data_IF_259791331294
#
_entry.id   IF_259791331294
#
_cell.length_a   1.000
_cell.length_b   1.000
_cell.length_c   1.000
_cell.angle_alpha   90.00
_cell.angle_beta   90.00
_cell.angle_gamma   90.00
#
_symmetry.space_group_name_H-M   'P 1'
#
loop_
_entity.id
_entity.type
_entity.pdbx_description
1 polymer ?
#
# COMPACT_ATOMS: atom_id res chain seq x y z
N UNK A 1 -29.50 -2.44 19.91
CA UNK A 1 -28.81 -3.69 19.52
C UNK A 1 -27.20 -3.83 18.79
N UNK A 2 -26.16 -4.77 19.34
CA UNK A 2 -24.96 -4.93 19.21
C UNK A 2 -24.82 -5.81 17.71
N UNK A 3 -24.14 -4.83 16.92
CA UNK A 3 -23.33 -5.88 15.33
C UNK A 3 -23.74 -7.39 15.83
N UNK A 4 -24.41 -8.46 15.49
CA UNK A 4 -23.75 -9.52 15.40
C UNK A 4 -22.54 -10.10 14.52
N UNK A 5 -21.02 -9.94 14.91
CA UNK A 5 -20.03 -10.50 14.30
C UNK A 5 -20.61 -12.36 13.85
N UNK A 6 -20.94 -12.61 12.36
CA UNK A 6 -21.26 -13.85 11.75
C UNK A 6 -19.56 -14.71 11.68
N UNK A 7 -18.54 -13.50 10.73
CA UNK A 7 -17.36 -14.40 10.30
C UNK A 7 -15.98 -13.86 10.80
N UNK A 8 -16.31 -12.67 12.03
CA UNK A 8 -14.80 -12.78 12.65
C UNK A 8 -15.38 -12.84 14.38
N UNK A 9 -13.62 -12.90 14.56
CA UNK A 9 -13.44 -13.02 15.77
C UNK A 9 -12.74 -12.17 16.49
N UNK A 10 -12.37 -11.75 17.24
CA UNK A 10 -11.42 -11.05 18.13
C UNK A 10 -10.09 -11.52 18.47
N UNK A 11 -9.12 -10.56 18.15
CA UNK A 11 -7.74 -11.21 17.87
C UNK A 11 -7.30 -11.33 19.78
N UNK A 12 -6.74 -12.52 19.88
CA UNK A 12 -6.62 -12.85 21.62
C UNK A 12 -5.63 -11.81 21.73
N UNK A 13 -6.11 -10.67 22.70
CA UNK A 13 -5.24 -9.68 23.44
C UNK A 13 -4.14 -9.71 23.80
N UNK A 14 -3.45 -11.53 24.16
CA UNK A 14 -1.95 -11.92 24.51
C UNK A 14 -1.19 -10.97 23.20
N UNK A 15 -1.37 -11.99 22.06
CA UNK A 15 -1.36 -11.70 20.35
C UNK A 15 -1.55 -9.93 20.39
N UNK A 16 -2.02 -9.44 20.47
CA UNK A 16 -2.49 -8.03 20.82
C UNK A 16 -0.98 -7.19 21.29
N UNK A 17 -0.52 -7.59 22.45
CA UNK A 17 0.37 -7.18 23.46
C UNK A 17 1.41 -7.44 22.99
N UNK A 18 1.90 -8.61 22.33
CA UNK A 18 2.96 -9.06 21.43
C UNK A 18 3.60 -7.95 20.05
N UNK A 19 2.66 -7.49 19.69
CA UNK A 19 2.58 -6.49 18.68
C UNK A 19 3.02 -4.73 18.77
N UNK A 20 3.44 -4.41 18.38
CA UNK A 20 3.50 -3.06 18.29
C UNK A 20 2.46 -1.91 17.89
N UNK A 21 1.16 -2.74 18.01
CA UNK A 21 -0.10 -1.88 17.42
C UNK A 21 -0.46 -1.20 19.45
N UNK A 22 -0.76 0.07 18.93
CA UNK A 22 -1.58 0.83 19.75
C UNK A 22 -2.90 1.52 19.50
N UNK A 23 -3.50 1.13 18.48
CA UNK A 23 -4.67 1.52 17.95
C UNK A 23 -5.90 1.24 19.72
N UNK A 24 -6.69 1.73 19.46
CA UNK A 24 -7.39 1.75 20.90
C UNK A 24 -9.03 0.92 20.43
N UNK A 25 -9.04 0.43 19.34
CA UNK A 25 -9.87 -0.47 18.81
C UNK A 25 -10.26 -1.81 18.87
N UNK A 26 -10.88 -2.13 19.47
CA UNK A 26 -10.64 -4.19 19.26
C UNK A 26 -10.06 -4.66 17.69
N UNK A 27 -9.34 -4.98 17.75
CA UNK A 27 -9.09 -6.44 16.45
C UNK A 27 -9.47 -7.04 16.15
N UNK A 28 -10.03 -7.31 15.25
CA UNK A 28 -10.58 -8.66 14.73
C UNK A 28 -10.24 -9.36 13.12
N UNK A 29 -10.44 -10.64 13.53
CA UNK A 29 -9.67 -11.54 11.96
C UNK A 29 -10.92 -12.63 11.73
N UNK A 30 -10.75 -12.37 10.72
CA UNK A 30 -11.58 -13.32 9.83
C UNK A 30 -11.38 -15.17 10.08
N UNK A 31 -12.32 -15.62 10.47
CA UNK A 31 -11.93 -16.81 11.06
C UNK A 31 -11.85 -18.02 9.82
N UNK A 32 -11.64 -17.75 8.38
CA UNK A 32 -11.73 -18.04 7.00
C UNK A 32 -9.81 -17.78 7.02
N UNK A 33 -9.36 -17.32 7.83
CA UNK A 33 -7.48 -17.28 7.43
C UNK A 33 -7.02 -18.08 6.44
N UNK A 34 -7.84 -18.99 6.78
CA UNK A 34 -7.25 -20.50 5.38
C UNK A 34 -7.28 -19.94 4.19
N UNK A 35 -8.17 -19.82 4.11
CA UNK A 35 -8.90 -19.06 2.40
C UNK A 35 -7.83 -17.78 1.87
N UNK A 36 -7.50 -16.79 2.18
CA UNK A 36 -7.00 -15.80 2.28
C UNK A 36 -5.32 -16.12 2.05
N UNK A 37 -5.03 -16.95 3.04
CA UNK A 37 -3.52 -17.51 2.60
C UNK A 37 -3.45 -18.53 1.43
N UNK A 38 -4.71 -19.24 0.95
CA UNK A 38 -4.95 -20.15 -0.24
C UNK A 38 -4.54 -19.21 -1.71
N UNK A 39 -5.47 -18.27 -1.39
CA UNK A 39 -5.48 -17.30 -2.53
C UNK A 39 -4.40 -16.38 -2.76
N UNK A 40 -3.75 -15.50 -1.44
CA UNK A 40 -2.52 -15.08 -1.58
C UNK A 40 -1.17 -16.08 -2.42
N UNK A 41 -1.15 -17.18 -1.85
CA UNK A 41 -0.24 -17.95 -2.62
C UNK A 41 -0.46 -18.59 -4.04
N UNK A 42 -1.98 -18.39 -4.50
CA UNK A 42 -2.25 -18.33 -5.78
C UNK A 42 -1.73 -16.97 -6.35
N UNK A 43 -1.93 -15.92 -5.79
CA UNK A 43 -1.56 -14.55 -6.49
C UNK A 43 0.15 -14.77 -7.10
N UNK A 44 0.46 -14.97 -5.91
CA UNK A 44 2.16 -15.05 -5.85
C UNK A 44 3.09 -15.90 -6.35
N UNK A 45 2.25 -17.18 -7.01
CA UNK A 45 2.93 -17.86 -8.18
C UNK A 45 2.18 -17.09 -9.36
N UNK A 46 1.19 -16.77 -9.59
CA UNK A 46 0.99 -15.72 -11.16
C UNK A 46 1.73 -14.36 -11.01
N UNK A 47 1.64 -14.08 -10.05
CA UNK A 47 2.62 -12.37 -10.12
C UNK A 47 4.23 -13.02 -10.23
N UNK A 48 4.66 -13.86 -9.96
CA UNK A 48 6.18 -14.54 -10.39
C UNK A 48 6.32 -14.60 -12.14
N UNK A 49 5.15 -15.19 -12.35
CA UNK A 49 5.38 -14.96 -13.84
C UNK A 49 5.22 -13.93 -14.73
N UNK A 50 4.53 -13.12 -13.98
CA UNK A 50 4.73 -12.06 -14.66
C UNK A 50 5.83 -10.81 -14.80
N UNK A 51 6.18 -10.64 -13.32
CA UNK A 51 7.12 -9.79 -12.59
C UNK A 51 9.23 -10.67 -13.08
N UNK A 52 9.03 -11.76 -12.53
CA UNK A 52 9.80 -12.76 -12.48
C UNK A 52 10.22 -12.91 -10.58
N UNK A 53 10.71 -14.14 -10.16
CA UNK A 53 11.38 -14.48 -9.59
C UNK A 53 12.39 -14.07 -8.24
N UNK A 54 12.70 -13.04 -9.18
CA UNK A 54 14.55 -13.00 -8.44
C UNK A 54 13.58 -10.92 -8.24
N UNK A 55 12.89 -11.17 -7.55
CA UNK A 55 12.46 -9.22 -7.19
C UNK A 55 11.81 -9.12 -5.86
N UNK A 56 11.10 -10.38 -4.98
CA UNK A 56 10.49 -9.99 -4.05
C UNK A 56 10.29 -10.80 -3.12
N UNK A 57 10.45 -10.90 -1.77
CA UNK A 57 9.68 -11.02 -0.67
C UNK A 57 8.05 -10.83 -1.03
N UNK A 58 7.64 -12.34 -1.29
CA UNK A 58 6.06 -12.35 -1.78
C UNK A 58 5.13 -12.59 -0.62
N UNK A 59 5.32 -12.29 0.99
CA UNK A 59 4.79 -12.88 2.05
C UNK A 59 4.39 -11.27 2.62
N UNK A 60 4.37 -10.32 1.34
CA UNK A 60 4.09 -8.62 2.59
C UNK A 60 2.95 -8.61 3.36
N UNK A 61 1.74 -8.93 2.60
CA UNK A 61 0.12 -9.20 3.18
C UNK A 61 0.19 -9.89 4.16
N UNK A 62 1.30 -10.60 4.83
CA UNK A 62 0.63 -11.59 5.96
C UNK A 62 1.04 -10.86 7.05
N UNK A 63 0.83 -11.05 8.32
CA UNK A 63 0.74 -10.95 9.73
C UNK A 63 0.76 -11.86 10.99
N UNK A 64 1.85 -12.00 11.42
CA UNK A 64 1.35 -13.41 12.75
C UNK A 64 0.06 -13.79 13.22
N UNK A 65 -0.89 -13.44 13.04
CA UNK A 65 -2.20 -13.44 13.39
C UNK A 65 -3.00 -13.91 11.99
N UNK A 66 -2.66 -13.13 11.06
CA UNK A 66 -3.30 -13.49 9.17
C UNK A 66 -3.16 -12.40 8.75
N UNK A 67 -3.49 -12.79 7.52
CA UNK A 67 -3.44 -11.91 6.35
C UNK A 67 -4.00 -10.59 6.38
N UNK A 68 -3.58 -9.38 5.38
CA UNK A 68 -3.90 -8.35 5.77
C UNK A 68 -5.61 -7.96 5.48
N UNK A 69 -6.23 -8.68 4.52
CA UNK A 69 -7.62 -8.68 4.13
C UNK A 69 -8.77 -9.51 5.21
N UNK A 70 -7.91 -10.51 5.89
CA UNK A 70 -8.46 -11.18 7.10
C UNK A 70 -8.63 -9.72 8.08
N UNK A 71 -8.10 -9.20 8.31
CA UNK A 71 -7.27 -7.87 9.39
C UNK A 71 -8.59 -6.82 9.02
N UNK A 72 -8.57 -6.50 7.59
CA UNK A 72 -8.97 -5.25 7.29
C UNK A 72 -10.48 -5.29 6.90
N UNK A 73 -10.62 -6.46 6.81
CA UNK A 73 -12.24 -6.55 6.17
C UNK A 73 -12.65 -7.72 7.26
N UNK A 74 -13.02 -7.90 8.21
CA UNK A 74 -12.74 -9.25 9.37
C UNK A 74 -14.51 -9.82 9.01
N UNK A 75 -14.92 -8.93 8.50
CA UNK A 75 -16.53 -9.77 8.44
C UNK A 75 -16.81 -9.58 7.00
N UNK A 76 -15.83 -10.01 5.91
CA UNK A 76 -16.11 -10.28 4.80
C UNK A 76 -16.94 -11.33 4.75
N UNK A 77 -17.92 -10.98 3.39
CA UNK A 77 -18.81 -12.12 2.97
C UNK A 77 -17.16 -13.91 2.41
N UNK A 78 -18.03 -14.49 3.25
CA UNK A 78 -16.46 -15.85 2.69
C UNK A 78 -16.58 -16.22 1.37
N UNK A 79 -17.67 -16.23 0.27
CA UNK A 79 -17.33 -15.60 -1.03
C UNK A 79 -16.43 -14.54 -1.32
N UNK A 80 -16.57 -13.79 -1.13
CA UNK A 80 -15.75 -12.42 -1.19
C UNK A 80 -14.20 -12.08 -0.78
N UNK A 81 -14.08 -13.38 0.11
CA UNK A 81 -13.04 -13.52 0.93
C UNK A 81 -11.47 -13.54 -0.16
N UNK A 82 -11.85 -14.67 -1.15
CA UNK A 82 -10.06 -15.16 -1.59
C UNK A 82 -10.37 -13.90 -2.41
N UNK A 83 -11.29 -13.16 -3.45
CA UNK A 83 -10.78 -12.14 -4.69
C UNK A 83 -10.43 -10.73 -3.76
N UNK A 84 -10.74 -10.58 -2.38
CA UNK A 84 -10.40 -9.31 -1.28
C UNK A 84 -8.93 -9.80 -0.91
N UNK A 85 -8.45 -10.78 -0.76
CA UNK A 85 -7.01 -11.15 -0.50
C UNK A 85 -6.31 -11.08 -1.82
N UNK A 86 -6.67 -11.38 -3.01
CA UNK A 86 -5.58 -11.30 -4.33
C UNK A 86 -5.47 -9.75 -4.66
N UNK A 87 -6.84 -8.83 -4.16
CA UNK A 87 -6.85 -7.41 -4.32
C UNK A 87 -5.97 -6.90 -3.55
N UNK A 88 -5.63 -6.97 -2.15
CA UNK A 88 -4.70 -6.99 -1.34
C UNK A 88 -3.23 -6.95 -1.30
N UNK A 89 -2.85 -8.36 -2.09
CA UNK A 89 -1.89 -8.52 -2.64
C UNK A 89 -1.28 -7.77 -4.03
N UNK A 90 -2.49 -7.75 -4.93
CA UNK A 90 -1.91 -6.94 -5.68
C UNK A 90 -1.56 -5.54 -5.25
N UNK A 91 -2.14 -4.74 -5.02
CA UNK A 91 -1.88 -3.41 -4.17
C UNK A 91 -0.90 -3.19 -3.32
N UNK A 92 -0.50 -4.04 -2.62
CA UNK A 92 0.98 -3.80 -1.91
C UNK A 92 2.28 -4.71 -3.06
N UNK A 93 1.93 -5.56 -3.73
CA UNK A 93 2.90 -5.81 -4.88
C UNK A 93 3.16 -4.67 -5.90
N UNK A 94 2.61 -4.40 -5.92
CA UNK A 94 2.26 -2.33 -7.19
C UNK A 94 3.18 -1.72 -6.22
N UNK A 95 2.69 -1.60 -4.65
CA UNK A 95 3.56 -0.40 -4.45
C UNK A 95 5.28 -0.72 -3.96
N UNK A 96 5.21 -2.22 -3.61
CA UNK A 96 6.76 -2.93 -3.28
C UNK A 96 7.39 -2.16 -4.69
N UNK A 97 6.48 -2.32 -5.95
CA UNK A 97 7.79 -2.43 -6.89
C UNK A 97 7.83 -1.19 -7.21
N UNK A 98 6.94 -0.24 -7.15
CA UNK A 98 6.94 1.47 -7.46
C UNK A 98 8.53 2.12 -6.85
N UNK A 99 8.41 1.66 -4.84
CA UNK A 99 9.52 2.30 -4.60
C UNK A 99 10.95 1.20 -5.16
N UNK A 100 11.07 0.43 -5.30
CA UNK A 100 11.93 -0.27 -5.78
C UNK A 100 12.53 0.26 -7.34
N UNK A 101 11.74 0.85 -7.98
CA UNK A 101 12.36 1.43 -8.85
C UNK A 101 12.12 2.90 -8.88
N UNK A 102 12.00 3.16 -8.15
CA UNK A 102 12.40 5.24 -8.01
C UNK A 102 13.43 5.05 -7.33
N UNK A 103 14.02 3.58 -6.76
CA UNK A 103 15.36 2.94 -6.29
C UNK A 103 16.16 2.92 -6.90
N UNK A 104 16.13 2.83 -8.09
CA UNK A 104 17.05 2.52 -9.46
C UNK A 104 16.98 3.93 -10.43
N UNK A 105 18.43 4.52 -10.26
CA UNK A 105 18.95 5.82 -11.12
C UNK A 105 18.36 5.93 -12.50
N UNK A 106 17.90 6.97 -12.43
CA UNK A 106 17.62 7.33 -13.91
C UNK A 106 18.77 7.86 -15.10
N UNK A 107 20.10 7.68 -14.17
CA UNK A 107 21.71 8.69 -14.88
C UNK A 107 22.70 7.24 -15.76
N UNK A 108 22.27 5.81 -15.77
CA UNK A 108 22.94 5.25 -16.25
C UNK A 108 22.65 5.73 -17.63
N UNK A 109 22.00 6.91 -18.01
CA UNK A 109 22.49 7.64 -19.06
C UNK A 109 23.08 8.90 -19.55
N UNK A 110 24.71 7.99 -19.65
CA UNK A 110 25.97 8.38 -19.85
C UNK A 110 25.69 9.40 -20.54
N UNK A 111 25.88 10.70 -20.00
CA UNK A 111 26.02 11.71 -20.58
C UNK A 111 27.44 12.21 -21.39
N UNK A 112 27.48 12.22 -22.62
CA UNK A 112 28.91 12.09 -23.66
C UNK A 112 28.59 12.91 -24.73
N UNK A 113 27.94 14.20 -25.02
CA UNK A 113 27.72 15.19 -25.86
C UNK A 113 28.94 16.03 -26.24
N UNK A 114 29.76 15.62 -26.46
CA UNK A 114 30.82 16.87 -27.21
C UNK A 114 30.10 17.13 -28.04
N UNK A 115 30.23 18.65 -28.00
CA UNK A 115 29.45 19.69 -28.79
C UNK A 115 30.81 19.17 -30.32
N UNK A 116 29.89 19.35 -31.26
CA UNK A 116 30.68 19.31 -32.68
C UNK A 116 29.28 19.46 -34.00
N UNK A 117 29.41 20.96 -34.38
CA UNK A 117 28.98 21.38 -35.36
C UNK A 117 29.51 21.01 -36.72
N UNK A 118 28.36 20.89 -38.06
CA UNK A 118 28.38 20.72 -39.38
C UNK A 118 27.47 19.40 -39.94
N UNK A 119 26.43 19.99 -40.07
CA UNK A 119 25.66 19.87 -41.60
C UNK A 119 25.71 18.80 -42.07
N UNK A 120 24.05 18.06 -42.35
CA UNK A 120 23.59 17.89 -43.80
C UNK A 120 23.06 16.27 -43.99
N UNK A 121 21.71 16.45 -44.54
CA UNK A 121 21.05 15.43 -45.42
C UNK A 121 20.53 14.48 -44.41
N UNK A 122 19.24 14.79 -44.60
CA UNK A 122 18.15 13.44 -44.55
C UNK A 122 18.42 12.04 -45.09
N UNK A 123 18.21 10.92 -44.55
CA UNK A 123 18.28 9.87 -44.87
C UNK A 123 17.14 8.67 -43.88
N UNK A 124 16.15 8.56 -43.97
CA UNK A 124 15.72 8.40 -43.23
C UNK A 124 15.61 6.19 -42.91
N UNK A 125 16.43 6.30 -42.16
CA UNK A 125 16.55 4.62 -41.47
C UNK A 125 16.47 4.51 -40.14
N UNK A 126 15.22 3.65 -40.27
CA UNK A 126 14.61 3.16 -38.93
C UNK A 126 15.83 2.23 -38.52
N UNK A 127 16.41 2.04 -37.69
CA UNK A 127 17.41 1.62 -36.83
C UNK A 127 16.60 1.46 -35.24
N UNK A 128 15.45 1.05 -34.94
CA UNK A 128 15.11 0.78 -33.65
C UNK A 128 16.74 0.27 -33.28
N UNK A 129 17.21 0.87 -32.11
CA UNK A 129 17.89 0.29 -31.04
C UNK A 129 17.33 -0.23 -29.64
N UNK A 130 17.15 -1.48 -30.69
CA UNK A 130 16.59 -2.59 -29.32
C UNK A 130 16.70 -2.81 -27.83
N UNK A 131 17.83 -1.89 -27.91
CA UNK A 131 18.28 -2.04 -25.89
C UNK A 131 17.31 -1.04 -25.46
N UNK A 132 16.40 -0.42 -25.10
CA UNK A 132 15.74 0.65 -24.24
C UNK A 132 14.52 0.30 -24.09
N UNK A 133 13.72 -0.86 -24.59
CA UNK A 133 12.34 -0.95 -24.39
C UNK A 133 12.67 -2.59 -23.32
N UNK A 134 13.19 -2.79 -22.33
CA UNK A 134 13.33 -3.99 -21.49
C UNK A 134 13.15 -3.41 -20.33
N UNK A 135 12.35 -3.07 -19.82
CA UNK A 135 11.43 -3.70 -18.01
C UNK A 135 10.19 -2.83 -17.69
N UNK A 136 9.33 -2.08 -19.10
CA UNK A 136 8.01 -1.79 -18.32
C UNK A 136 7.02 -3.21 -17.84
N UNK A 137 7.07 -3.76 -17.00
CA UNK A 137 6.10 -4.62 -16.80
C UNK A 137 4.89 -4.40 -17.02
N UNK A 138 4.65 -3.06 -16.74
CA UNK A 138 3.40 -2.69 -16.52
C UNK A 138 2.64 -2.73 -18.26
N UNK A 139 3.23 -2.51 -18.96
CA UNK A 139 3.02 -2.19 -20.37
C UNK A 139 2.96 -3.90 -21.18
N UNK A 140 3.47 -4.84 -19.86
CA UNK A 140 3.49 -5.96 -20.87
C UNK A 140 2.33 -6.94 -20.78
N UNK A 141 1.36 -7.25 -21.88
CA UNK A 141 0.37 -7.91 -21.80
C UNK A 141 -0.21 -8.85 -21.24
N UNK A 142 1.16 -9.26 -20.01
CA UNK A 142 1.03 -10.68 -19.01
C UNK A 142 0.41 -9.48 -17.91
N UNK A 143 0.65 -8.70 -17.58
CA UNK A 143 0.27 -8.12 -16.20
C UNK A 143 -1.47 -7.05 -16.80
N UNK A 144 -1.44 -7.04 -18.51
CA UNK A 144 -2.93 -6.44 -18.67
C UNK A 144 -3.87 -7.22 -18.40
N UNK A 145 -3.67 -8.42 -19.28
CA UNK A 145 -4.07 -9.32 -19.03
C UNK A 145 -4.58 -10.32 -17.20
N UNK A 146 -3.39 -10.08 -16.39
CA UNK A 146 -3.79 -10.57 -15.19
C UNK A 146 -5.15 -8.91 -14.26
N UNK A 147 -4.77 -7.93 -14.78
CA UNK A 147 -5.48 -7.27 -14.57
C UNK A 147 -6.83 -7.12 -14.25
N UNK A 148 -7.15 -7.56 -16.04
CA UNK A 148 -8.08 -7.56 -16.83
C UNK A 148 -8.77 -8.87 -16.09
N UNK A 149 -8.55 -10.24 -15.46
CA UNK A 149 -8.52 -11.53 -14.82
C UNK A 149 -9.40 -11.10 -13.57
N UNK A 150 -8.22 -10.33 -12.64
CA UNK A 150 -8.51 -9.63 -11.58
C UNK A 150 -9.89 -8.94 -11.65
N UNK A 151 -10.33 -7.82 -12.50
CA UNK A 151 -11.47 -7.36 -12.31
C UNK A 151 -12.46 -8.19 -12.99
N UNK A 152 -12.26 -9.52 -14.04
CA UNK A 152 -13.41 -10.42 -14.34
C UNK A 152 -14.10 -11.38 -12.75
N UNK A 153 -13.14 -11.68 -12.51
CA UNK A 153 -13.43 -12.27 -11.37
C UNK A 153 -14.16 -11.41 -10.05
N UNK A 154 -13.50 -9.72 -9.96
CA UNK A 154 -13.98 -8.85 -8.83
C UNK A 154 -15.56 -9.09 -9.64
N UNK A 155 -16.79 -9.14 -10.44
CA UNK A 155 -17.29 -8.56 -11.52
C UNK A 155 -18.17 -9.81 -10.74
N UNK A 156 -17.84 -11.04 -10.90
CA UNK A 156 -18.59 -12.15 -10.66
C UNK A 156 -18.56 -12.80 -9.52
N UNK A 157 -17.87 -12.29 -8.62
CA UNK A 157 -17.58 -12.57 -6.89
C UNK A 157 -18.60 -11.12 -6.72
N UNK A 158 -18.35 -10.22 -6.51
CA UNK A 158 -18.70 -8.90 -5.62
C UNK A 158 -19.79 -7.88 -6.81
N UNK A 159 -20.31 -8.41 -7.56
CA UNK A 159 -21.06 -8.01 -8.85
C UNK A 159 -20.69 -6.58 -9.02
N UNK A 160 -21.33 -5.68 -9.71
CA UNK A 160 -21.21 -3.95 -10.30
C UNK A 160 -20.43 -2.88 -9.35
N UNK A 161 -20.73 -3.41 -8.22
CA UNK A 161 -20.11 -2.50 -6.97
C UNK A 161 -18.23 -2.89 -7.22
N UNK A 162 -17.82 -3.59 -8.13
CA UNK A 162 -16.74 -3.46 -8.31
C UNK A 162 -16.17 -2.00 -9.17
N UNK A 163 -16.84 -1.77 -9.91
CA UNK A 163 -16.69 -0.81 -11.04
C UNK A 163 -16.08 0.64 -10.13
N UNK A 164 -16.75 1.03 -9.01
CA UNK A 164 -16.47 2.16 -8.17
C UNK A 164 -15.22 2.01 -7.63
N UNK A 165 -14.64 0.56 -7.02
CA UNK A 165 -13.05 0.44 -6.97
C UNK A 165 -12.29 0.86 -7.97
N UNK A 166 -12.59 0.46 -9.72
CA UNK A 166 -11.84 0.71 -10.46
C UNK A 166 -11.41 2.88 -10.79
N UNK A 167 -12.91 3.77 -10.19
CA UNK A 167 -13.01 5.08 -10.50
C UNK A 167 -12.12 4.97 -9.40
N UNK A 168 -12.02 4.90 -8.50
CA UNK A 168 -11.33 5.07 -7.33
C UNK A 168 -10.00 4.81 -7.33
N UNK A 169 -9.72 3.70 -7.95
CA UNK A 169 -8.30 3.06 -8.43
C UNK A 169 -7.69 4.04 -9.22
N UNK A 170 -8.56 5.05 -10.27
CA UNK A 170 -7.74 6.09 -11.17
C UNK A 170 -7.92 7.14 -10.58
N UNK A 171 -8.45 7.72 -9.70
CA UNK A 171 -7.91 9.17 -8.60
C UNK A 171 -6.92 8.90 -7.92
N UNK A 172 -6.96 7.53 -7.12
CA UNK A 172 -5.58 7.18 -6.48
C UNK A 172 -4.27 7.15 -7.99
N UNK A 173 -4.31 6.82 -8.68
CA UNK A 173 -3.13 6.44 -9.29
C UNK A 173 -2.70 8.26 -10.06
N UNK A 174 -3.51 8.82 -10.44
CA UNK A 174 -3.90 10.17 -10.53
C UNK A 174 -2.85 11.80 -8.92
N UNK A 175 -3.55 10.92 -8.27
CA UNK A 175 -2.83 12.08 -6.90
C UNK A 175 -1.39 11.56 -6.74
N UNK A 176 -1.07 9.90 -6.81
CA UNK A 176 0.60 9.76 -6.83
C UNK A 176 0.74 10.48 -7.59
N UNK A 177 0.83 10.68 -8.79
CA UNK A 177 1.64 11.92 -9.67
C UNK A 177 1.87 13.16 -9.37
N UNK A 178 1.40 13.58 -7.97
CA UNK A 178 1.22 15.07 -7.00
C UNK A 178 2.45 14.64 -6.26
N UNK A 179 3.65 15.16 -6.13
CA UNK A 179 4.54 15.03 -5.41
C UNK A 179 4.86 16.37 -4.00
N UNK A 180 4.55 15.98 -2.69
CA UNK A 180 4.67 16.74 -1.79
C UNK A 180 5.82 18.05 -1.59
N UNK A 181 6.41 17.89 -2.42
CA UNK A 181 7.70 19.19 -1.89
C UNK A 181 7.64 20.16 -1.61
N UNK A 182 6.52 20.39 -0.63
CA UNK A 182 6.42 22.14 -0.55
C UNK A 182 5.18 21.87 0.50
N UNK A 183 5.35 20.41 1.18
CA UNK A 183 4.61 20.40 2.37
C UNK A 183 5.12 21.04 3.97
N UNK A 184 4.43 21.92 4.25
CA UNK A 184 5.41 22.81 5.34
C UNK A 184 4.55 22.09 6.99
N UNK A 185 3.40 22.03 6.87
CA UNK A 185 2.73 21.59 7.91
C UNK A 185 1.91 20.18 7.61
N UNK A 186 1.69 19.33 8.89
CA UNK A 186 0.70 18.43 9.21
C UNK A 186 -0.39 18.81 8.17
N UNK A 187 -1.23 19.65 8.69
CA UNK A 187 -2.71 20.24 7.97
C UNK A 187 -2.02 20.01 6.38
N UNK A 188 -1.32 20.82 5.40
CA UNK A 188 -1.26 20.96 4.42
C UNK A 188 -0.70 19.25 3.69
N UNK A 189 -0.05 18.45 4.48
CA UNK A 189 0.32 17.34 4.32
C UNK A 189 -0.78 15.88 4.29
N UNK A 190 -1.68 16.49 5.00
CA UNK A 190 -2.80 14.94 5.41
C UNK A 190 -3.74 14.90 4.41
N UNK A 191 -4.27 16.11 3.57
CA UNK A 191 -5.25 15.68 2.00
C UNK A 191 -4.22 14.79 1.05
N UNK A 192 -3.50 15.43 1.35
CA UNK A 192 -2.38 14.93 0.06
C UNK A 192 -2.00 13.43 0.37
N UNK A 193 -1.98 13.07 1.39
CA UNK A 193 -0.97 11.74 1.98
C UNK A 193 -2.27 11.00 2.19
N UNK A 194 -3.65 11.07 2.19
CA UNK A 194 -5.02 10.45 2.42
C UNK A 194 -5.32 10.20 0.99
N UNK A 195 -5.55 10.81 -0.23
CA UNK A 195 -5.22 10.55 -1.49
C UNK A 195 -4.31 9.62 -2.33
N UNK A 196 -2.98 10.14 -1.44
CA UNK A 196 -1.83 9.02 -1.87
C UNK A 196 -1.98 7.48 -1.06
N UNK A 197 -2.07 7.53 -0.38
CA UNK A 197 -2.54 6.74 0.69
C UNK A 197 -3.36 5.11 0.09
N UNK A 198 -4.33 5.79 -1.09
CA UNK A 198 -5.38 5.13 -1.46
C UNK A 198 -6.66 4.60 -0.52
N UNK A 199 -7.14 5.28 0.14
CA UNK A 199 -7.96 5.12 1.45
C UNK A 199 -9.36 5.44 0.69
N UNK A 200 -9.82 5.52 -0.34
CA UNK A 200 -10.65 6.17 -1.34
C UNK A 200 -11.22 4.67 -1.52
N UNK A 201 -10.26 3.53 -2.08
CA UNK A 201 -9.83 2.44 -2.54
C UNK A 201 -10.37 1.55 -1.23
N UNK A 202 -9.80 1.87 -0.30
CA UNK A 202 -9.31 0.65 0.69
C UNK A 202 -11.40 1.11 1.26
N UNK A 203 -12.35 2.01 1.29
CA UNK A 203 -13.53 2.20 1.93
C UNK A 203 -14.28 1.33 0.93
N UNK A 204 -14.06 1.19 -0.68
CA UNK A 204 -14.40 1.18 -1.41
C UNK A 204 -14.44 -0.70 -1.37
N UNK A 205 -13.34 -1.47 -0.76
CA UNK A 205 -13.69 -2.78 -0.65
C UNK A 205 -14.19 -2.93 0.37
N UNK A 206 -13.94 -1.95 1.57
CA UNK A 206 -14.67 -2.57 2.54
C UNK A 206 -16.20 -2.67 2.88
N UNK A 207 -17.00 -1.77 1.42
CA UNK A 207 -18.33 -1.64 1.14
C UNK A 207 -18.45 -3.04 0.50
N UNK A 208 -17.93 -3.04 -0.77
CA UNK A 208 -17.80 -4.28 -1.12
C UNK A 208 -17.74 -5.53 -1.07
N UNK A 209 -16.49 -5.73 -0.08
CA UNK A 209 -16.71 -6.84 0.60
C UNK A 209 -17.67 -7.58 1.49
N UNK A 210 -18.35 -6.32 2.26
CA UNK A 210 -19.15 -7.29 3.57
C UNK A 210 -20.77 -6.29 2.55
N UNK A 211 -20.91 -6.22 1.35
CA UNK A 211 -21.86 -5.91 1.11
C UNK A 211 -22.71 -4.66 1.73
N UNK A 212 -22.08 -3.49 1.92
CA UNK A 212 -22.53 -2.04 2.33
C UNK A 212 -23.47 -1.61 1.29
N UNK A 213 -24.95 -1.40 0.95
CA UNK A 213 -25.19 -0.52 -0.22
C UNK A 213 -25.25 0.38 0.39
N UNK A 214 -24.84 1.23 1.28
CA UNK A 214 -25.02 2.57 1.94
C UNK A 214 -24.71 3.56 0.64
N UNK A 215 -25.63 4.47 0.22
CA UNK A 215 -26.34 5.27 -1.09
C UNK A 215 -24.62 6.27 -0.75
N UNK A 216 -24.19 6.62 -1.79
CA UNK A 216 -23.38 6.84 -2.42
C UNK A 216 -23.77 8.83 -2.70
N UNK A 217 -24.86 9.14 -1.98
CA UNK A 217 -25.45 9.88 -1.65
C UNK A 217 -25.35 10.35 -0.18
N UNK A 218 -25.46 9.67 1.15
CA UNK A 218 -25.27 9.67 2.15
C UNK A 218 -23.98 9.64 2.86
N UNK A 219 -23.10 9.09 2.05
CA UNK A 219 -21.79 9.06 2.35
C UNK A 219 -21.24 10.42 2.48
N UNK A 220 -21.58 11.32 2.14
CA UNK A 220 -20.95 12.84 2.51
C UNK A 220 -21.26 13.43 3.21
N UNK A 221 -22.46 13.23 3.69
CA UNK A 221 -23.01 13.21 5.13
C UNK A 221 -22.75 12.99 6.66
N UNK A 222 -21.65 11.54 6.31
CA UNK A 222 -21.27 11.27 7.57
C UNK A 222 -19.46 11.21 6.96
N UNK A 223 -19.12 11.52 6.11
CA UNK A 223 -17.44 12.09 5.74
C UNK A 223 -16.90 12.87 6.78
N UNK A 224 -17.09 13.41 7.21
CA UNK A 224 -16.56 14.35 8.70
C UNK A 224 -16.16 13.32 9.84
N UNK A 225 -16.90 12.07 10.16
CA UNK A 225 -17.20 11.00 10.97
C UNK A 225 -16.07 9.80 10.48
N UNK A 226 -15.71 9.73 9.24
CA UNK A 226 -14.93 8.91 8.39
C UNK A 226 -13.64 9.24 8.59
N UNK A 227 -13.71 10.66 8.17
CA UNK A 227 -12.10 10.98 7.65
C UNK A 227 -11.22 11.08 9.03
N UNK A 228 -11.41 10.69 10.37
CA UNK A 228 -10.64 10.85 11.22
C UNK A 228 -9.97 9.31 11.37
N UNK A 229 -11.17 8.53 10.60
CA UNK A 229 -10.19 6.97 10.38
C UNK A 229 -9.38 7.22 9.04
N UNK A 230 -9.31 7.61 8.41
CA UNK A 230 -8.71 7.84 7.17
C UNK A 230 -7.36 8.46 7.43
N UNK A 231 -6.99 9.13 8.56
CA UNK A 231 -5.97 10.41 8.93
C UNK A 231 -5.37 9.40 9.94
N UNK A 232 -6.00 8.83 10.96
CA UNK A 232 -5.25 7.31 11.72
C UNK A 232 -4.93 6.20 10.49
N UNK A 233 -5.14 5.64 9.77
CA UNK A 233 -4.65 4.94 8.93
C UNK A 233 -3.40 5.86 7.91
N UNK A 234 -3.43 6.70 7.88
CA UNK A 234 -2.58 7.01 6.83
C UNK A 234 -0.96 7.50 7.86
N UNK A 235 -1.52 8.11 9.00
CA UNK A 235 -0.14 8.34 9.93
C UNK A 235 0.10 7.45 10.68
N UNK A 236 -0.73 6.03 10.19
CA UNK A 236 -0.10 4.82 11.15
C UNK A 236 0.57 4.19 9.93
N UNK A 237 0.52 3.81 9.04
CA UNK A 237 1.29 3.67 7.35
C UNK A 237 2.42 4.64 7.88
N UNK A 238 3.00 5.80 7.48
CA UNK A 238 4.02 6.37 7.80
C UNK A 238 4.96 6.17 9.67
N UNK A 239 4.07 6.10 10.05
CA UNK A 239 4.73 5.46 11.74
C UNK A 239 5.70 4.30 11.81
N UNK A 240 4.92 3.24 10.91
CA UNK A 240 5.44 1.75 10.84
C UNK A 240 6.17 1.93 9.84
N UNK A 241 6.27 2.91 8.75
CA UNK A 241 7.05 2.99 7.21
C UNK A 241 8.23 3.59 7.68
N UNK A 242 8.49 4.69 8.58
CA UNK A 242 9.44 6.03 8.56
C UNK A 242 10.58 5.18 8.35
N UNK A 243 10.97 4.38 9.53
CA UNK A 243 12.24 3.83 9.43
C UNK A 243 12.82 2.80 8.35
N UNK A 244 12.10 2.07 7.60
CA UNK A 244 12.55 1.71 6.33
C UNK A 244 12.52 2.32 5.21
N UNK A 245 11.34 3.31 5.23
CA UNK A 245 11.73 4.62 4.11
C UNK A 245 12.90 5.52 4.21
N UNK A 246 13.36 5.64 5.68
CA UNK A 246 14.83 6.43 5.56
C UNK A 246 15.90 5.75 5.37
N UNK A 247 16.34 4.63 5.84
CA UNK A 247 17.02 3.57 5.48
C UNK A 247 17.16 2.98 3.68
N UNK A 248 15.77 3.21 3.25
CA UNK A 248 16.09 3.20 1.53
C UNK A 248 16.25 4.81 1.20
N UNK A 249 15.88 5.65 1.59
CA UNK A 249 16.33 6.95 1.11
C UNK A 249 17.70 6.95 1.07
N UNK A 250 18.19 6.91 2.25
CA UNK A 250 19.57 6.98 2.65
C UNK A 250 20.22 5.95 1.33
N UNK A 251 19.93 4.79 1.75
CA UNK A 251 20.75 3.74 0.55
C UNK A 251 21.35 4.33 -0.77
N UNK A 252 19.52 4.43 -1.62
CA UNK A 252 19.58 5.02 -2.50
C UNK A 252 19.66 6.46 -3.01
N UNK A 253 20.60 7.22 -2.08
CA UNK A 253 20.92 8.66 -2.17
C UNK A 253 19.61 9.46 -2.98
N UNK A 254 18.25 9.65 -2.44
CA UNK A 254 16.80 9.97 -3.29
C UNK A 254 16.92 11.55 -3.20
N UNK A 255 17.09 12.63 -4.34
CA UNK A 255 17.03 13.98 -3.97
C UNK A 255 15.81 14.37 -3.55
N UNK A 256 15.42 15.34 -2.57
CA UNK A 256 14.13 15.92 -1.70
C UNK A 256 14.29 14.95 -0.37
N UNK A 257 12.65 15.65 0.59
CA UNK A 257 12.36 14.81 1.46
C UNK A 257 11.67 13.74 1.37
N UNK A 258 11.50 12.77 2.39
CA UNK A 258 10.72 11.75 2.89
C UNK A 258 9.05 12.01 2.55
N UNK A 259 8.40 11.55 1.92
CA UNK A 259 6.92 11.63 1.89
C UNK A 259 6.34 10.93 3.29
N UNK A 260 6.81 11.61 4.02
CA UNK A 260 6.33 11.18 5.64
C UNK A 260 6.12 11.78 6.28
N UNK A 261 4.81 12.05 7.15
CA UNK A 261 4.64 12.96 8.22
C UNK A 261 5.39 13.29 9.13
N UNK A 262 6.95 12.38 10.07
CA UNK A 262 7.54 12.35 11.10
C UNK A 262 8.84 13.31 10.11
N UNK A 263 9.62 13.67 9.02
CA UNK A 263 9.69 14.79 8.75
C UNK A 263 9.43 16.39 9.04
N UNK A 264 7.91 16.04 8.44
CA UNK A 264 7.16 17.14 8.54
C UNK A 264 7.11 17.83 10.06
N UNK A 265 7.03 17.04 10.57
CA UNK A 265 6.46 17.37 12.05
C UNK A 265 7.91 17.49 12.81
N UNK A 266 9.15 17.17 12.27
CA UNK A 266 10.38 17.83 13.21
C UNK A 266 10.83 18.55 12.24
N UNK A 267 10.17 19.07 11.09
CA UNK A 267 10.54 20.65 10.71
C UNK A 267 9.28 21.72 11.36
N UNK A 268 8.30 21.16 11.21
CA UNK A 268 7.21 22.16 11.70
C UNK A 268 7.45 22.23 13.12
N UNK A 269 7.58 21.63 13.94
CA UNK A 269 7.67 21.70 15.74
C UNK A 269 9.66 22.02 16.27
N UNK A 270 10.41 22.08 15.04
CA UNK A 270 11.62 21.86 15.51
C UNK A 270 12.15 20.95 16.30
N UNK A 271 11.80 19.84 16.24
CA UNK A 271 11.74 18.81 17.36
C UNK A 271 12.51 17.66 17.53
N UNK A 272 13.08 16.43 17.53
CA UNK A 272 13.70 15.24 17.59
C UNK A 272 12.92 14.45 16.72
N UNK A 273 13.48 13.50 16.17
CA UNK A 273 12.89 11.95 15.79
C UNK A 273 11.70 11.45 16.65
N UNK A 274 12.23 11.12 17.43
CA UNK A 274 11.98 10.52 19.14
C UNK A 274 10.35 11.01 19.34
N UNK A 275 10.63 12.71 19.57
CA UNK A 275 9.30 13.49 19.94
C UNK A 275 8.31 13.84 18.68
N UNK A 276 9.01 13.58 17.39
CA UNK A 276 8.18 13.71 16.47
C UNK A 276 7.37 12.03 15.86
N UNK A 277 7.89 11.21 16.69
CA UNK A 277 7.21 9.85 16.65
C UNK A 277 6.27 9.81 18.13
N UNK A 278 6.46 10.07 18.56
CA UNK A 278 5.57 10.55 19.51
C UNK A 278 4.61 11.06 20.05
N UNK A 279 4.68 12.54 18.93
CA UNK A 279 3.99 13.08 18.50
C UNK A 279 2.75 12.50 17.43
N UNK A 280 3.61 11.92 16.54
CA UNK A 280 2.36 11.20 15.29
C UNK A 280 1.91 9.84 15.95
N UNK A 281 2.20 9.03 17.13
CA UNK A 281 1.32 8.37 17.73
C UNK A 281 0.39 8.87 18.24
N UNK A 282 0.66 9.88 19.03
CA UNK A 282 -0.43 10.82 19.76
C UNK A 282 -1.52 11.24 18.65
N UNK A 283 -1.45 11.77 17.64
CA UNK A 283 -1.99 11.90 16.63
C UNK A 283 -3.35 10.88 16.12
N UNK A 284 -2.78 10.00 16.05
CA UNK A 284 -3.15 8.79 15.62
C UNK A 284 -4.65 7.98 16.70
N UNK A 285 -4.00 8.32 17.88
CA UNK A 285 -4.87 7.70 18.81
C UNK A 285 -5.94 8.96 19.16
N UNK A 286 -5.21 10.32 18.71
CA UNK A 286 -6.68 11.23 18.78
C UNK A 286 -7.64 11.53 17.87
N UNK A 287 -7.35 10.46 16.44
CA UNK A 287 -8.26 10.96 15.21
C UNK A 287 -9.49 9.49 15.60
N UNK A 288 -8.53 8.32 16.27
CA UNK A 288 -9.79 7.32 16.62
C UNK A 288 -10.65 7.79 17.57
N UNK A 289 -10.15 8.64 18.71
CA UNK A 289 -11.01 9.23 19.20
C UNK A 289 -11.57 10.29 18.91
N UNK A 290 -11.91 11.40 17.87
CA UNK A 290 -12.39 12.14 17.09
C UNK A 290 -13.56 11.03 16.54
N UNK A 291 -13.11 10.14 16.00
CA UNK A 291 -14.60 9.19 15.42
C UNK A 291 -15.18 8.67 16.37
N UNK A 292 -14.79 7.90 17.11
CA UNK A 292 -15.62 7.60 18.15
C UNK A 292 -16.99 8.75 18.54
N UNK A 293 -16.05 9.81 19.02
CA UNK A 293 -17.21 11.07 19.35
C UNK A 293 -18.13 11.68 18.36
N UNK A 294 -17.63 11.48 17.12
CA UNK A 294 -18.48 11.59 15.89
C UNK A 294 -20.00 10.95 15.90
N UNK A 295 -19.36 9.23 16.20
CA UNK A 295 -20.51 8.50 16.37
C UNK A 295 -21.73 8.55 17.21
N UNK A 296 -20.53 8.60 18.57
CA UNK A 296 -21.50 9.10 19.55
C UNK A 296 -22.82 9.94 19.32
N UNK A 297 -22.29 11.39 18.97
CA UNK A 297 -22.96 12.58 18.32
C UNK A 297 -24.03 12.47 17.40
N UNK A 298 -23.84 11.60 16.87
CA UNK A 298 -24.99 11.36 15.70
C UNK A 298 -26.24 10.36 16.26
N UNK A 299 -25.15 9.41 17.40
CA UNK A 299 -26.44 8.93 18.26
C UNK A 299 -27.39 9.26 18.78
N UNK A 300 -26.80 10.12 19.80
CA UNK A 300 -27.47 11.23 20.62
C UNK A 300 -28.33 11.91 19.64
N UNK A 301 -28.58 12.25 18.53
CA UNK A 301 -29.28 13.31 17.50
C UNK A 301 -30.34 12.07 16.94
N UNK A 302 -30.32 10.57 16.99
CA UNK A 302 -31.90 9.59 16.77
C UNK A 302 -31.00 8.42 16.74
N UNK A 303 -31.78 7.09 16.51
CA UNK A 303 -31.27 5.91 16.04
C UNK A 303 -30.92 6.19 15.08
N UNK A 304 -29.47 5.32 14.44
CA UNK A 304 -28.96 5.67 13.55
C UNK A 304 -29.50 4.25 12.48
N UNK A 305 -29.89 5.18 10.88
CA UNK A 305 -30.02 3.87 9.99
C UNK A 305 -29.28 2.03 10.15
N UNK A 306 -29.76 1.12 10.39
CA UNK A 306 -28.87 -0.38 10.30
C UNK A 306 -27.77 -0.19 9.69
N UNK A 307 -27.98 0.42 8.60
CA UNK A 307 -26.42 0.57 7.06
C UNK A 307 -25.73 1.57 7.55
N UNK A 308 -25.88 2.61 7.86
CA UNK A 308 -24.91 3.45 7.86
C UNK A 308 -24.21 3.07 9.47
N UNK A 309 -24.75 2.59 10.69
CA UNK A 309 -24.29 2.03 11.62
C UNK A 309 -23.24 0.58 11.15
N UNK A 310 -23.47 -0.57 10.27
CA UNK A 310 -22.71 -1.56 9.76
C UNK A 310 -21.93 -0.78 8.64
N UNK A 311 -21.74 0.33 7.95
CA UNK A 311 -20.84 1.34 7.52
C UNK A 311 -19.96 2.22 8.41
N UNK A 312 -20.16 2.22 9.44
CA UNK A 312 -18.95 3.35 10.50
C UNK A 312 -18.38 1.96 11.43
N UNK A 313 -19.19 0.96 11.97
CA UNK A 313 -18.62 -0.50 12.30
C UNK A 313 -17.55 -0.94 11.49
N UNK A 314 -17.49 -1.35 9.85
CA UNK A 314 -16.82 -2.07 9.08
C UNK A 314 -15.73 -0.82 8.86
N UNK A 315 -15.66 0.59 8.40
CA UNK A 315 -14.47 1.61 8.72
C UNK A 315 -13.54 1.35 10.20
N UNK A 316 -14.31 1.60 11.12
CA UNK A 316 -13.51 1.15 12.61
C UNK A 316 -12.82 -0.20 12.63
N UNK A 317 -13.52 -1.33 11.79
CA UNK A 317 -12.71 -2.62 12.00
C UNK A 317 -12.02 -2.53 11.18
N UNK A 318 -11.98 -1.86 10.30
CA UNK A 318 -10.33 -1.77 9.08
C UNK A 318 -9.32 -1.09 9.22
N UNK A 319 -9.96 0.32 9.90
CA UNK A 319 -8.73 0.84 10.80
C UNK A 319 -8.35 0.45 11.82
N UNK A 320 -8.41 -0.72 12.72
CA UNK A 320 -8.06 -1.49 14.03
C UNK A 320 -7.61 -2.43 12.83
N UNK A 321 -7.86 -3.40 12.14
CA UNK A 321 -7.17 -4.03 11.16
C UNK A 321 -5.57 -3.55 10.04
N UNK A 322 -5.99 -2.34 9.98
CA UNK A 322 -4.82 -2.26 9.03
C UNK A 322 -3.83 -1.54 10.09
N UNK A 323 -4.41 -0.90 11.16
CA UNK A 323 -3.01 -0.87 12.01
C UNK A 323 -2.34 -1.74 12.94
N UNK A 324 -2.90 -2.70 13.17
CA UNK A 324 -2.56 -3.87 13.90
C UNK A 324 -1.55 -5.03 12.87
N UNK A 325 -2.05 -4.64 11.78
CA UNK A 325 -1.30 -5.61 10.26
C UNK A 325 0.06 -4.40 10.50
N UNK A 326 -0.25 -3.05 10.13
CA UNK A 326 1.15 -2.39 10.18
C UNK A 326 2.56 -2.52 11.22
N UNK A 327 1.88 -2.88 12.41
CA UNK A 327 2.32 -2.95 13.56
C UNK A 327 3.43 -3.92 13.65
N UNK A 328 2.39 -5.15 12.87
CA UNK A 328 3.32 -6.76 13.52
C UNK A 328 3.67 -7.37 11.81
N UNK A 329 3.88 -6.38 10.75
CA UNK A 329 3.82 -7.14 9.05
C UNK A 329 5.33 -6.99 9.18
N UNK A 330 6.20 -8.05 8.37
CA UNK A 330 7.41 -8.14 8.27
C UNK A 330 7.72 -7.14 7.40
N UNK A 331 6.88 -6.80 6.59
CA UNK A 331 6.62 -5.42 5.18
C UNK A 331 7.65 -4.71 6.01
N UNK A 332 7.53 -4.25 7.03
CA UNK A 332 8.39 -2.56 7.28
C UNK A 332 9.67 -3.16 8.29
N UNK A 333 10.13 -4.24 8.28
CA UNK A 333 11.51 -4.71 9.08
C UNK A 333 12.99 -4.46 8.11
N UNK A 334 13.63 -3.66 8.54
CA UNK A 334 14.79 -3.45 7.77
C UNK A 334 16.07 -4.86 7.46
N UNK A 335 16.06 -5.39 6.20
CA UNK A 335 17.15 -6.11 6.48
C UNK A 335 18.23 -6.35 6.96
N UNK A 336 18.55 -7.36 7.80
CA UNK A 336 20.00 -7.24 8.55
C UNK A 336 21.16 -7.01 7.59
N UNK A 337 21.65 -5.73 7.11
CA UNK A 337 23.14 -5.70 6.73
C UNK A 337 24.19 -6.83 7.42
N UNK A 338 24.09 -8.03 6.50
CA UNK A 338 25.29 -8.64 7.01
C UNK A 338 26.29 -7.94 6.46
N UNK A 339 27.77 -7.72 7.55
CA UNK A 339 28.69 -7.01 7.55
C UNK A 339 29.46 -7.23 6.41
N UNK A 340 29.14 -8.89 5.67
CA UNK A 340 29.74 -9.26 4.68
C UNK A 340 29.12 -8.47 3.05
N UNK A 341 28.26 -7.22 3.57
CA UNK A 341 27.29 -7.34 2.05
C UNK A 341 28.01 -5.31 1.70
N UNK A 342 29.47 -5.60 1.85
CA UNK A 342 29.94 -4.51 0.33
C UNK A 342 29.63 -5.39 -0.95
N UNK A 343 28.44 -6.23 -1.06
CA UNK A 343 28.67 -6.63 -2.53
C UNK A 343 27.53 -7.27 -2.92
N UNK A 344 25.88 -6.29 -2.63
CA UNK A 344 25.04 -6.09 -3.39
C UNK A 344 25.12 -5.69 -4.69
N UNK A 345 26.21 -4.98 -4.77
CA UNK A 345 26.70 -4.18 -5.88
C UNK A 345 27.69 -5.20 -6.83
N UNK A 346 28.46 -6.13 -5.44
CA UNK A 346 29.61 -7.21 -6.19
C UNK A 346 28.69 -8.62 -6.94
N UNK A 347 27.38 -8.89 -6.36
CA UNK A 347 26.87 -9.67 -7.15
C UNK A 347 26.33 -9.45 -8.19
N UNK A 348 25.57 -8.79 -8.14
CA UNK A 348 25.44 -7.67 -9.66
C UNK A 348 25.92 -7.82 -10.72
N UNK A 349 27.60 -6.80 -10.29
CA UNK A 349 28.39 -6.66 -11.65
C UNK A 349 29.34 -7.91 -11.76
N UNK A 350 29.91 -9.09 -10.37
CA UNK A 350 30.15 -10.22 -11.20
C UNK A 350 29.90 -11.42 -11.89
N UNK A 351 28.10 -11.40 -11.84
CA UNK A 351 27.53 -12.19 -13.22
C UNK A 351 27.16 -11.66 -14.51
N UNK A 352 27.03 -10.35 -14.28
CA UNK A 352 27.61 -10.16 -15.89
C UNK A 352 29.03 -9.89 -16.42
N UNK A 353 30.24 -10.24 -15.71
CA UNK A 353 31.42 -10.54 -16.41
C UNK A 353 31.94 -11.72 -16.34
N UNK A 354 31.48 -12.69 -15.45
CA UNK A 354 31.11 -14.18 -15.87
C UNK A 354 30.68 -14.80 -17.03
N UNK A 355 29.61 -14.49 -17.85
CA UNK A 355 29.06 -14.18 -19.03
C UNK A 355 29.18 -13.79 -19.94
N UNK A 356 30.82 -13.23 -20.66
CA UNK A 356 31.01 -12.20 -21.04
C UNK A 356 32.66 -12.93 -21.30
N UNK A 357 32.78 -14.24 -20.45
CA UNK A 357 34.18 -15.16 -21.18
C UNK A 357 33.86 -16.32 -21.07
N UNK A 358 32.46 -16.58 -21.35
CA UNK A 358 32.22 -17.93 -21.66
C UNK A 358 30.82 -18.03 -23.22
N UNK A 359 31.58 -16.82 -23.74
CA UNK A 359 30.79 -16.98 -25.19
C UNK A 359 31.91 -16.30 -26.36
N UNK A 360 33.21 -16.89 -25.92
CA UNK A 360 34.67 -16.76 -26.88
C UNK A 360 35.26 -18.34 -27.22
N UNK A 361 34.55 -19.11 -26.91
CA UNK A 361 34.91 -20.31 -26.94
C UNK A 361 33.69 -21.51 -27.58
N UNK A 362 34.16 -21.80 -28.98
CA UNK A 362 33.23 -22.63 -29.76
C UNK A 362 32.22 -22.39 -30.57
N UNK A 363 32.71 -21.81 -32.18
CA UNK A 363 31.99 -21.54 -33.26
C UNK A 363 30.57 -21.28 -33.26
#
# INVERSE_FOLDING_TARGET
MSLQYQYSQEVDPAEVAKSRSFTTFPVRVHKDNARTQKASNQFIKEWKRIVGDKRFDLNVAQSPVGHFASLLVPECLPERLAFVAKGCDFATAVDGIKRGKQNLHPDDKNTNAIKGDVSRTETKSKILTRASQRDDWRSSSRYKRFQAQLFLEGLETCGPGVMSMVASTTAYLESNAIYSRECTSLEDYLPLRIANGGFSVLKEIICISMDIGLDIEERPGVYHIIKPLEVAMALTNDFFSYRKEKALHLLHNVPGNIFNAVPILMAQHGTSEGDALALLRQKIIEAEERHCAGVEELEQKGPLNPELKRYLMACRMGAAGYHFWHASTPRFEIPPVNANSRSLEGVIVSRFRSRMRSALCWV
#
